data_IF_213926842708
#
_entry.id   IF_213926842708
#
_cell.length_a   1.000
_cell.length_b   1.000
_cell.length_c   1.000
_cell.angle_alpha   90.00
_cell.angle_beta   90.00
_cell.angle_gamma   90.00
#
_symmetry.space_group_name_H-M   'P 1'
#
loop_
_entity.id
_entity.type
_entity.pdbx_description
1 polymer ?
#
# COMPACT_ATOMS: atom_id res chain seq x y z
N UNK A 1 -25.08 10.02 32.13
CA UNK A 1 -26.24 8.19 32.48
C UNK A 1 -25.66 7.13 32.00
N UNK A 2 -25.65 6.52 33.12
CA UNK A 2 -24.62 4.97 32.91
C UNK A 2 -25.10 4.35 31.51
N UNK A 3 -23.93 3.57 31.02
CA UNK A 3 -24.11 3.16 30.02
C UNK A 3 -24.85 1.46 30.48
N UNK A 4 -26.14 1.94 29.75
CA UNK A 4 -27.11 0.46 29.73
C UNK A 4 -26.67 -0.67 28.87
N UNK A 5 -26.89 -1.87 28.96
CA UNK A 5 -27.33 -2.95 28.32
C UNK A 5 -28.35 -2.74 26.68
N UNK A 6 -29.14 -2.13 27.26
CA UNK A 6 -30.02 -1.17 26.35
C UNK A 6 -29.31 -0.56 25.02
N UNK A 7 -28.76 1.04 26.04
CA UNK A 7 -27.99 1.45 25.15
C UNK A 7 -26.94 1.14 24.12
N UNK A 8 -26.39 0.34 24.79
CA UNK A 8 -25.09 -0.64 24.18
C UNK A 8 -25.93 -1.31 22.99
N UNK A 9 -26.45 -2.07 23.23
CA UNK A 9 -27.43 -2.74 21.60
C UNK A 9 -27.51 -1.94 21.12
N UNK A 10 -28.21 -0.78 20.76
CA UNK A 10 -28.78 0.30 19.95
C UNK A 10 -27.81 0.71 19.46
N UNK A 11 -26.39 1.17 20.18
CA UNK A 11 -25.43 2.02 19.59
C UNK A 11 -24.70 0.71 18.59
N UNK A 12 -24.44 -0.67 19.21
CA UNK A 12 -23.48 -1.33 18.35
C UNK A 12 -24.77 -1.79 17.12
N UNK A 13 -25.89 -1.88 17.05
CA UNK A 13 -26.79 -1.91 15.41
C UNK A 13 -26.70 -1.41 15.11
N UNK A 14 -26.41 -0.20 15.26
CA UNK A 14 -25.98 1.18 14.15
C UNK A 14 -24.66 0.78 13.40
N UNK A 15 -23.76 1.13 14.58
CA UNK A 15 -22.23 0.63 14.51
C UNK A 15 -21.99 -0.62 13.25
N UNK A 16 -22.83 -1.68 13.59
CA UNK A 16 -22.79 -3.09 12.82
C UNK A 16 -22.95 -2.98 11.23
N UNK A 17 -24.67 -2.40 11.14
CA UNK A 17 -25.34 -1.57 9.94
C UNK A 17 -24.17 -0.97 9.12
N UNK A 18 -23.20 0.08 9.71
CA UNK A 18 -22.47 0.72 9.66
C UNK A 18 -21.66 0.13 8.24
N UNK A 19 -20.77 -0.92 9.35
CA UNK A 19 -19.73 -1.90 8.37
C UNK A 19 -20.13 -2.88 7.37
N UNK A 20 -21.24 -3.12 7.57
CA UNK A 20 -22.24 -4.45 6.82
C UNK A 20 -22.12 -3.55 5.92
N UNK A 21 -23.25 -2.60 5.73
CA UNK A 21 -23.42 -1.49 4.84
C UNK A 21 -22.31 -1.47 3.65
N UNK A 22 -21.16 -0.76 4.43
CA UNK A 22 -19.79 -0.23 4.00
C UNK A 22 -19.34 -1.88 3.09
N UNK A 23 -19.27 -2.85 3.32
CA UNK A 23 -18.30 -3.88 3.20
C UNK A 23 -19.60 -4.46 1.85
N UNK A 24 -20.79 -4.79 1.95
CA UNK A 24 -21.70 -5.16 1.15
C UNK A 24 -21.99 -4.52 -0.21
N UNK A 25 -21.79 -3.05 -0.14
CA UNK A 25 -21.99 -2.03 -0.71
C UNK A 25 -23.22 -1.83 -1.01
N UNK A 26 -24.07 -1.76 0.15
CA UNK A 26 -25.33 -1.06 0.35
C UNK A 26 -25.11 0.32 0.80
N UNK A 27 -25.32 1.19 -0.20
CA UNK A 27 -24.73 2.75 -0.08
C UNK A 27 -26.23 3.35 0.11
N UNK A 28 -27.38 2.85 0.25
CA UNK A 28 -28.51 3.55 0.80
C UNK A 28 -28.76 3.21 2.31
N UNK A 29 -28.44 2.20 2.93
CA UNK A 29 -28.25 2.03 4.49
C UNK A 29 -27.11 2.26 5.01
N UNK A 30 -25.81 2.54 4.37
CA UNK A 30 -24.74 3.24 4.40
C UNK A 30 -25.37 4.75 5.07
N UNK A 31 -25.65 5.37 4.03
CA UNK A 31 -25.99 6.81 3.64
C UNK A 31 -27.35 7.40 5.12
N UNK A 32 -27.88 6.14 5.90
CA UNK A 32 -28.87 6.39 6.30
C UNK A 32 -28.66 5.79 8.14
N UNK A 33 -26.70 4.98 8.17
CA UNK A 33 -26.11 5.91 9.46
C UNK A 33 -25.68 6.11 9.50
N UNK A 34 -24.75 7.70 8.43
CA UNK A 34 -24.90 8.49 8.60
C UNK A 34 -25.11 10.13 9.47
N UNK A 35 -24.97 10.59 9.89
CA UNK A 35 -25.54 12.07 10.39
C UNK A 35 -24.93 13.39 9.33
N UNK A 36 -25.89 14.44 9.27
CA UNK A 36 -25.97 15.08 8.57
C UNK A 36 -24.36 16.29 8.75
N UNK A 37 -23.78 16.13 9.48
CA UNK A 37 -22.28 16.70 9.93
C UNK A 37 -21.23 15.51 10.29
N UNK A 38 -21.18 14.29 9.21
CA UNK A 38 -20.26 13.27 9.03
C UNK A 38 -18.94 13.70 8.71
N UNK A 39 -18.04 13.07 9.09
CA UNK A 39 -16.50 13.50 8.78
C UNK A 39 -15.73 12.07 9.04
N UNK A 40 -15.00 11.82 8.02
CA UNK A 40 -14.13 10.58 8.15
C UNK A 40 -12.27 11.26 8.22
N UNK A 41 -11.75 9.89 8.87
CA UNK A 41 -10.02 10.61 8.13
C UNK A 41 -10.10 8.79 8.06
N UNK A 42 -9.75 8.00 7.46
CA UNK A 42 -9.37 6.76 6.98
C UNK A 42 -7.78 6.19 7.25
N UNK A 43 -7.30 5.62 6.37
CA UNK A 43 -5.88 4.72 6.60
C UNK A 43 -5.33 5.30 5.65
N UNK A 44 -5.67 6.06 4.67
CA UNK A 44 -4.27 6.57 3.64
C UNK A 44 -4.81 8.28 3.36
N UNK A 45 -3.85 9.09 3.34
CA UNK A 45 -3.46 9.78 2.84
C UNK A 45 -4.55 11.10 1.94
N UNK A 46 -5.38 10.38 1.51
CA UNK A 46 -6.15 10.44 0.42
C UNK A 46 -7.69 10.23 0.94
N UNK A 47 -7.81 9.39 2.00
CA UNK A 47 -9.14 9.05 2.64
C UNK A 47 -9.77 10.08 4.00
N UNK A 48 -9.36 11.30 3.69
CA UNK A 48 -10.58 12.59 4.07
C UNK A 48 -11.27 12.93 3.49
N UNK A 49 -12.76 12.66 4.27
CA UNK A 49 -14.00 13.18 3.80
C UNK A 49 -14.19 14.44 4.70
N UNK A 50 -14.80 15.51 4.46
CA UNK A 50 -15.40 16.72 5.46
C UNK A 50 -16.83 16.86 5.09
N UNK A 51 -17.29 15.85 4.73
CA UNK A 51 -19.04 16.00 4.75
C UNK A 51 -19.41 14.27 4.49
N UNK A 52 -20.67 14.25 4.51
CA UNK A 52 -21.82 13.13 4.28
C UNK A 52 -21.70 12.72 3.14
N UNK A 53 -21.64 13.60 1.89
CA UNK A 53 -21.48 13.49 0.81
C UNK A 53 -20.63 12.79 0.04
N UNK A 54 -19.40 13.40 0.75
CA UNK A 54 -17.67 12.83 0.23
C UNK A 54 -17.32 11.58 0.87
N UNK A 55 -18.30 11.19 2.47
CA UNK A 55 -18.14 10.01 2.58
C UNK A 55 -18.88 8.68 2.00
N UNK A 56 -19.95 9.58 1.27
CA UNK A 56 -20.94 8.31 0.07
C UNK A 56 -20.58 8.30 -0.88
N UNK A 57 -19.64 9.32 -1.16
CA UNK A 57 -18.85 9.27 -2.80
C UNK A 57 -17.94 8.21 -2.82
N UNK A 58 -17.10 8.26 -1.81
CA UNK A 58 -15.74 7.47 -1.02
C UNK A 58 -16.26 6.05 -1.38
N UNK A 59 -17.42 5.97 -0.43
CA UNK A 59 -17.86 4.30 -0.46
C UNK A 59 -17.88 4.01 -1.64
N UNK A 60 -19.09 4.48 -2.66
CA UNK A 60 -19.54 4.19 -3.70
C UNK A 60 -17.83 3.81 -4.87
N UNK A 61 -16.97 4.76 -4.67
CA UNK A 61 -15.62 4.54 -5.52
C UNK A 61 -15.04 3.62 -4.93
N UNK A 62 -15.32 2.65 -3.76
CA UNK A 62 -14.37 1.55 -3.42
C UNK A 62 -15.24 0.36 -3.37
N UNK A 63 -16.46 0.84 -4.10
CA UNK A 63 -17.48 -1.06 -4.15
C UNK A 63 -16.42 -1.78 -4.98
N UNK A 64 -16.11 -1.88 -5.85
CA UNK A 64 -15.72 -2.87 -6.85
C UNK A 64 -14.45 -3.45 -5.90
N UNK A 65 -13.65 -2.86 -5.11
CA UNK A 65 -12.62 -3.08 -4.47
C UNK A 65 -12.87 -4.35 -2.98
N UNK A 66 -14.10 -3.45 -2.69
CA UNK A 66 -14.48 -3.99 -1.49
C UNK A 66 -15.06 -5.32 -1.27
N UNK A 67 -16.14 -5.70 -1.96
CA UNK A 67 -17.53 -6.42 -2.25
C UNK A 67 -17.15 -7.60 -2.75
N UNK A 68 -16.95 -8.60 -1.67
CA UNK A 68 -16.11 -9.63 -1.33
C UNK A 68 -15.04 -10.19 -1.19
N UNK A 69 -14.25 -8.97 -1.27
CA UNK A 69 -12.82 -9.14 -1.34
C UNK A 69 -12.37 -8.73 0.36
N UNK A 70 -13.20 -8.33 0.96
CA UNK A 70 -12.20 -7.71 2.41
C UNK A 70 -13.39 -8.23 3.64
N UNK A 71 -12.76 -8.72 4.42
CA UNK A 71 -13.36 -9.02 5.94
C UNK A 71 -12.55 -9.00 6.80
N UNK A 72 -13.28 -8.33 7.72
CA UNK A 72 -13.09 -7.93 9.21
C UNK A 72 -13.36 -9.28 10.31
N UNK A 73 -11.65 -9.59 10.29
CA UNK A 73 -11.50 -10.70 11.64
C UNK A 73 -11.17 -10.22 13.14
N UNK A 74 -11.20 -11.12 13.84
CA UNK A 74 -10.76 -10.51 15.21
C UNK A 74 -11.04 -9.85 15.94
N UNK A 75 -12.54 -9.01 15.95
CA UNK A 75 -12.61 -7.62 16.15
C UNK A 75 -13.27 -7.45 17.93
N UNK A 76 -12.55 -6.67 18.15
CA UNK A 76 -12.66 -6.33 19.42
C UNK A 76 -12.81 -5.14 19.49
N UNK A 77 -14.20 -5.03 20.37
CA UNK A 77 -15.01 -3.31 20.36
C UNK A 77 -15.21 -3.36 21.82
N UNK A 78 -14.93 -1.69 21.95
CA UNK A 78 -15.23 -1.24 23.01
C UNK A 78 -15.87 0.02 23.13
N UNK A 79 -17.06 -0.22 24.10
CA UNK A 79 -17.64 1.11 24.06
C UNK A 79 -17.40 1.86 25.18
N UNK A 80 -17.59 3.25 24.65
CA UNK A 80 -17.41 4.30 25.56
C UNK A 80 -18.03 5.80 25.87
N UNK A 81 -18.67 5.88 26.88
CA UNK A 81 -19.48 7.28 26.79
C UNK A 81 -18.95 8.60 26.86
N UNK A 82 -18.96 9.06 26.32
CA UNK A 82 -18.57 10.74 25.98
C UNK A 82 -19.96 11.83 26.19
N UNK A 83 -19.69 12.14 27.02
CA UNK A 83 -21.12 13.39 27.35
C UNK A 83 -22.70 12.69 26.83
N UNK A 84 -23.25 13.11 26.05
CA UNK A 84 -24.13 12.49 24.72
C UNK A 84 -23.78 11.86 23.84
N UNK A 85 -23.04 11.65 23.96
CA UNK A 85 -22.28 10.58 22.63
C UNK A 85 -21.45 9.66 23.22
N UNK A 86 -21.81 8.32 21.91
CA UNK A 86 -21.09 7.33 21.99
C UNK A 86 -19.60 7.26 21.46
N UNK A 87 -18.48 7.03 21.61
CA UNK A 87 -17.26 6.46 21.46
C UNK A 87 -17.34 5.09 21.39
N UNK A 88 -17.28 4.28 19.87
CA UNK A 88 -16.93 2.59 19.52
C UNK A 88 -15.20 2.68 19.18
N UNK A 89 -14.77 2.31 20.30
CA UNK A 89 -13.08 1.53 19.67
C UNK A 89 -13.46 0.57 19.19
N UNK A 90 -12.21 -0.02 18.33
CA UNK A 90 -12.24 -0.74 17.60
C UNK A 90 -10.80 -1.87 17.21
N UNK A 91 -10.58 -2.59 17.22
CA UNK A 91 -8.98 -3.41 16.19
C UNK A 91 -9.77 -4.25 15.93
N UNK A 92 -9.35 -4.52 15.01
CA UNK A 92 -9.72 -5.75 14.30
C UNK A 92 -8.12 -6.03 13.06
N UNK A 93 -8.33 -6.99 12.67
CA UNK A 93 -7.63 -7.80 11.41
C UNK A 93 -8.29 -7.75 9.88
N UNK A 94 -7.73 -6.98 9.03
CA UNK A 94 -8.02 -7.15 7.64
C UNK A 94 -7.78 -8.23 6.82
N UNK A 95 -8.67 -9.16 5.97
CA UNK A 95 -8.14 -9.85 5.53
C UNK A 95 -8.50 -9.87 4.02
N UNK A 96 -8.05 -9.95 2.87
CA UNK A 96 -8.28 -9.52 1.70
C UNK A 96 -8.58 -11.08 0.83
N UNK A 97 -9.11 -10.74 -0.12
CA UNK A 97 -9.01 -12.14 -0.94
C UNK A 97 -8.31 -11.96 -1.99
N UNK A 98 -7.12 -12.81 -2.46
CA UNK A 98 -6.65 -12.94 -3.27
C UNK A 98 -6.63 -14.25 -4.09
N UNK A 99 -6.99 -14.09 -5.43
CA UNK A 99 -7.31 -14.86 -6.50
C UNK A 99 -8.68 -15.93 -6.04
N UNK A 100 -8.09 -17.04 -4.84
CA UNK A 100 -9.16 -17.52 -4.00
C UNK A 100 -8.62 -17.83 -2.66
N UNK A 101 -7.67 -17.28 -2.31
CA UNK A 101 -7.20 -17.07 -1.04
C UNK A 101 -7.35 -16.04 0.11
N UNK A 102 -7.64 -16.08 1.11
CA UNK A 102 -7.78 -14.86 2.16
C UNK A 102 -6.48 -15.30 2.76
N UNK A 103 -5.89 -13.70 2.59
CA UNK A 103 -4.61 -13.33 3.17
C UNK A 103 -4.74 -12.46 3.91
N UNK A 104 -3.93 -12.06 5.16
CA UNK A 104 -4.23 -11.19 6.52
C UNK A 104 -3.36 -9.67 5.78
N UNK A 105 -4.20 -8.80 5.55
CA UNK A 105 -3.24 -8.04 4.86
C UNK A 105 -2.63 -6.84 6.68
N UNK A 106 -3.70 -6.36 7.16
CA UNK A 106 -3.18 -5.44 8.32
C UNK A 106 -3.87 -5.79 9.19
N UNK A 107 -3.46 -4.97 10.50
CA UNK A 107 -4.15 -4.60 11.66
C UNK A 107 -5.27 -3.05 11.65
N UNK A 108 -6.01 -2.84 11.97
CA UNK A 108 -6.65 -1.36 12.20
C UNK A 108 -7.09 -1.67 13.23
N UNK A 109 -7.11 -0.10 13.64
CA UNK A 109 -7.64 0.44 14.78
C UNK A 109 -8.96 1.94 14.49
N UNK A 110 -10.61 1.33 14.75
CA UNK A 110 -11.11 2.67 14.19
C UNK A 110 -11.92 3.39 15.73
N UNK A 111 -11.87 4.26 15.28
CA UNK A 111 -12.98 4.75 16.65
C UNK A 111 -14.16 5.65 15.81
N UNK A 112 -15.04 5.52 16.19
CA UNK A 112 -15.82 5.78 15.28
C UNK A 112 -16.84 6.88 16.40
N UNK A 113 -17.32 7.72 16.41
CA UNK A 113 -18.08 8.61 16.94
C UNK A 113 -19.75 8.49 16.94
N UNK A 114 -20.69 8.69 17.55
CA UNK A 114 -22.31 8.26 17.53
C UNK A 114 -22.68 9.75 17.70
N UNK A 115 -24.14 10.24 17.51
CA UNK A 115 -24.74 10.84 18.27
C UNK A 115 -26.28 10.27 18.17
N UNK A 116 -27.20 10.78 19.69
CA UNK A 116 -28.61 10.86 19.38
C UNK A 116 -28.86 11.64 18.29
N UNK A 117 -29.98 11.39 17.54
CA UNK A 117 -31.13 12.33 16.67
C UNK A 117 -31.93 11.73 17.02
N UNK A 118 -33.34 12.84 16.39
CA UNK A 118 -34.62 11.83 16.29
C UNK A 118 -34.80 10.84 15.51
N UNK A 119 -34.23 10.61 14.44
CA UNK A 119 -34.20 9.48 14.36
C UNK A 119 -33.26 8.75 14.44
N UNK A 120 -33.35 8.05 15.33
CA UNK A 120 -31.62 7.60 15.97
C UNK A 120 -30.78 7.54 15.87
N UNK A 121 -29.64 6.90 16.28
CA UNK A 121 -28.16 6.76 16.63
C UNK A 121 -27.38 6.57 15.43
N UNK A 122 -26.63 8.04 15.44
CA UNK A 122 -26.01 8.18 13.85
C UNK A 122 -24.49 8.65 13.76
N UNK A 123 -23.91 8.03 13.48
CA UNK A 123 -22.32 7.98 12.58
C UNK A 123 -21.88 10.00 12.59
N UNK A 124 -20.98 10.48 13.15
CA UNK A 124 -21.02 12.04 13.06
C UNK A 124 -19.30 11.67 12.80
N UNK A 125 -18.58 11.31 13.40
CA UNK A 125 -17.16 10.94 12.83
C UNK A 125 -16.42 9.80 12.70
N UNK A 126 -15.77 9.47 12.15
CA UNK A 126 -14.65 8.18 12.05
C UNK A 126 -13.57 8.49 12.06
N UNK A 127 -12.21 7.36 12.41
CA UNK A 127 -11.00 7.69 12.57
C UNK A 127 -10.40 6.06 12.47
N UNK A 128 -9.73 5.94 10.67
CA UNK A 128 -9.42 4.98 11.54
C UNK A 128 -7.78 5.10 11.07
N UNK A 129 -6.99 3.73 12.00
CA UNK A 129 -5.67 4.00 11.63
C UNK A 129 -4.61 2.49 11.76
N UNK A 130 -3.96 2.72 10.50
CA UNK A 130 -2.96 1.53 10.67
C UNK A 130 -1.53 1.45 11.56
N UNK A 131 -1.92 0.40 12.26
CA UNK A 131 -0.66 0.54 13.55
C UNK A 131 0.93 -0.05 12.43
N UNK A 132 2.12 0.86 13.07
CA UNK A 132 3.24 0.55 12.31
C UNK A 132 3.58 -1.07 12.81
N UNK A 133 3.43 -2.10 11.79
CA UNK A 133 4.18 -3.48 12.32
C UNK A 133 5.61 -3.60 12.51
N UNK A 134 6.42 -2.63 12.34
CA UNK A 134 7.63 -2.75 12.16
C UNK A 134 8.46 -2.48 13.37
N UNK A 135 7.30 -1.51 14.17
CA UNK A 135 8.03 -1.05 15.82
C UNK A 135 7.86 -1.84 16.77
N UNK A 136 8.72 -2.27 17.52
CA UNK A 136 9.02 -3.13 18.66
C UNK A 136 8.21 -2.71 20.05
N UNK A 137 7.46 -3.19 20.84
CA UNK A 137 7.28 -3.06 22.04
C UNK A 137 7.62 -1.98 22.80
N UNK A 138 7.57 -0.83 23.16
CA UNK A 138 8.16 0.21 23.89
C UNK A 138 9.11 1.57 22.87
N UNK A 139 9.29 0.79 21.73
CA UNK A 139 9.36 1.95 20.74
C UNK A 139 8.67 2.62 20.04
N UNK A 140 9.05 4.45 19.57
CA UNK A 140 7.55 4.49 18.98
C UNK A 140 8.22 4.91 16.77
N UNK A 141 9.27 4.48 17.43
CA UNK A 141 9.73 4.16 15.87
C UNK A 141 10.80 3.39 15.69
N UNK A 142 10.91 2.73 14.46
CA UNK A 142 11.70 1.08 13.86
C UNK A 142 13.44 2.23 13.86
N UNK A 143 13.63 2.93 14.39
CA UNK A 143 14.81 4.08 13.72
C UNK A 143 15.81 2.82 13.26
N UNK A 144 16.36 1.63 14.56
CA UNK A 144 17.25 0.81 13.82
C UNK A 144 16.84 -0.25 12.86
N UNK A 145 16.12 -0.35 12.89
CA UNK A 145 15.53 -1.28 11.59
C UNK A 145 15.48 -0.95 10.14
N UNK A 146 15.09 0.53 10.67
CA UNK A 146 14.69 1.11 9.13
C UNK A 146 16.28 1.57 9.01
N UNK A 147 17.43 1.84 9.85
CA UNK A 147 18.77 1.85 9.61
C UNK A 147 19.55 0.86 8.92
N UNK A 148 19.47 -0.40 9.64
CA UNK A 148 19.75 -1.96 8.81
C UNK A 148 19.26 -1.89 7.65
N UNK A 149 18.25 -1.94 7.64
CA UNK A 149 17.69 -2.34 6.38
C UNK A 149 17.86 -1.52 5.17
N UNK A 150 18.26 0.19 5.01
CA UNK A 150 18.68 0.99 4.27
C UNK A 150 20.12 0.86 4.12
N UNK A 151 21.50 0.61 5.51
CA UNK A 151 22.52 0.14 4.55
C UNK A 151 22.17 -1.18 4.10
N UNK A 152 21.46 -2.15 3.87
CA UNK A 152 21.85 -3.50 3.60
C UNK A 152 21.41 -3.31 2.46
N UNK A 153 20.34 -2.47 1.95
CA UNK A 153 19.84 -2.35 0.81
C UNK A 153 21.05 -1.31 -0.17
N UNK A 154 21.57 -0.32 0.45
CA UNK A 154 22.54 0.50 -0.28
C UNK A 154 24.26 -0.83 -0.28
N UNK A 155 24.40 -1.49 -0.05
CA UNK A 155 25.33 -2.18 -0.18
C UNK A 155 24.78 -3.60 -1.59
N UNK A 156 23.35 -3.82 -1.32
CA UNK A 156 23.40 -4.54 -1.98
C UNK A 156 22.85 -3.92 -3.58
N UNK A 157 22.79 -2.88 -3.60
CA UNK A 157 22.83 -1.81 -5.00
C UNK A 157 24.10 -1.34 -5.22
N UNK A 158 25.27 -1.27 -4.36
CA UNK A 158 26.60 -0.83 -4.88
C UNK A 158 26.82 -2.09 -5.36
N UNK A 159 27.15 -3.27 -4.97
CA UNK A 159 27.29 -4.70 -5.14
C UNK A 159 26.47 -5.49 -6.90
N UNK A 160 25.19 -4.47 -6.70
CA UNK A 160 24.70 -5.20 -8.15
C UNK A 160 25.18 -3.82 -9.36
N UNK A 161 25.44 -2.85 -8.69
CA UNK A 161 26.16 -1.65 -9.60
C UNK A 161 27.84 -2.04 -10.25
N UNK A 162 28.36 -2.45 -9.49
CA UNK A 162 29.54 -2.99 -9.50
C UNK A 162 29.49 -4.50 -11.03
N UNK A 163 28.46 -5.26 -10.66
CA UNK A 163 28.31 -6.55 -11.31
C UNK A 163 27.82 -5.98 -12.50
N UNK A 164 26.79 -5.12 -12.77
CA UNK A 164 26.77 -4.57 -14.51
C UNK A 164 27.40 -3.88 -14.80
N UNK A 165 28.36 -3.11 -14.36
CA UNK A 165 29.33 -2.19 -14.97
C UNK A 165 30.50 -3.30 -15.92
N UNK A 166 30.70 -4.48 -14.52
CA UNK A 166 31.59 -5.54 -15.34
C UNK A 166 31.26 -6.33 -16.51
N UNK A 167 29.79 -6.89 -16.50
CA UNK A 167 28.83 -7.10 -17.48
C UNK A 167 28.95 -6.60 -18.74
N UNK A 168 28.76 -4.95 -18.41
CA UNK A 168 28.75 -4.05 -19.83
C UNK A 168 29.94 -3.90 -20.30
N UNK A 169 30.96 -4.38 -19.65
CA UNK A 169 32.87 -4.04 -19.96
C UNK A 169 32.52 -5.39 -21.23
N UNK A 170 32.34 -6.36 -20.57
CA UNK A 170 32.37 -7.66 -20.87
C UNK A 170 31.63 -8.02 -22.29
N UNK A 171 30.43 -7.21 -22.80
CA UNK A 171 29.47 -7.04 -23.79
C UNK A 171 30.37 -6.04 -24.81
N UNK A 172 30.91 -5.12 -24.35
CA UNK A 172 31.56 -4.18 -25.09
C UNK A 172 32.75 -4.96 -26.09
N UNK A 173 33.43 -5.73 -25.11
CA UNK A 173 34.23 -6.16 -25.69
C UNK A 173 34.26 -7.29 -26.31
N UNK A 174 33.13 -8.19 -26.63
CA UNK A 174 32.40 -9.57 -26.87
C UNK A 174 31.98 -8.63 -28.46
N UNK A 175 31.65 -7.91 -28.18
CA UNK A 175 31.00 -7.11 -29.60
C UNK A 175 32.24 -6.50 -30.49
N UNK A 176 32.94 -5.87 -29.94
CA UNK A 176 33.95 -5.44 -30.11
C UNK A 176 35.10 -6.63 -31.39
N UNK A 177 35.11 -7.67 -30.64
CA UNK A 177 35.97 -8.85 -31.03
C UNK A 177 34.50 -9.26 -31.95
N UNK A 178 33.68 -9.72 -32.53
CA UNK A 178 32.62 -10.22 -32.94
C UNK A 178 32.65 -9.16 -34.57
N UNK A 179 32.79 -7.95 -34.22
CA UNK A 179 32.95 -7.03 -35.69
C UNK A 179 34.21 -7.59 -35.58
N UNK A 180 35.36 -6.98 -35.75
CA UNK A 180 36.28 -8.09 -36.43
C UNK A 180 36.39 -9.15 -36.68
N UNK A 181 36.14 -10.09 -36.08
CA UNK A 181 35.59 -11.47 -36.62
C UNK A 181 35.27 -11.27 -37.83
N UNK A 182 33.73 -10.92 -37.98
CA UNK A 182 33.13 -10.51 -39.31
C UNK A 182 33.62 -9.72 -40.23
N UNK A 183 34.61 -9.23 -40.10
CA UNK A 183 35.22 -8.13 -40.89
C UNK A 183 37.14 -9.26 -41.65
N UNK A 184 37.37 -9.77 -40.17
CA UNK A 184 38.52 -10.97 -41.01
C UNK A 184 37.98 -12.35 -42.03
N UNK A 185 36.90 -12.89 -41.64
CA UNK A 185 36.14 -13.66 -41.95
C UNK A 185 35.47 -13.21 -43.53
N UNK A 186 35.12 -11.76 -43.58
CA UNK A 186 35.33 -11.53 -45.14
C UNK A 186 36.33 -11.69 -46.06
N UNK A 187 37.45 -11.53 -45.80
CA UNK A 187 38.93 -11.19 -46.00
C UNK A 187 38.71 -12.43 -47.38
N UNK A 188 38.59 -11.51 -48.67
CA UNK A 188 39.22 -12.88 -49.73
C UNK A 188 40.27 -12.41 -51.13
N UNK A 189 40.77 -11.28 -50.41
CA UNK A 189 42.14 -10.53 -50.66
C UNK A 189 43.31 -9.83 -49.78
N UNK A 190 44.44 -10.24 -49.55
CA UNK A 190 45.35 -9.58 -49.18
C UNK A 190 45.36 -8.29 -48.69
N UNK A 191 44.86 -7.42 -49.76
CA UNK A 191 44.88 -5.58 -49.58
C UNK A 191 43.49 -5.43 -48.99
N UNK A 192 42.57 -6.25 -48.16
CA UNK A 192 41.78 -6.50 -47.00
C UNK A 192 42.03 -6.40 -45.70
N UNK A 193 43.33 -6.85 -45.83
CA UNK A 193 44.33 -6.55 -44.39
C UNK A 193 44.25 -5.26 -43.68
N UNK A 194 44.13 -4.32 -44.65
CA UNK A 194 44.39 -2.85 -44.09
C UNK A 194 42.93 -2.29 -43.69
N UNK A 195 41.66 -2.80 -43.41
CA UNK A 195 40.37 -3.18 -43.41
C UNK A 195 40.41 -3.63 -42.26
N UNK A 196 41.26 -4.25 -42.38
CA UNK A 196 40.65 -5.32 -40.60
C UNK A 196 41.79 -4.73 -39.81
N UNK A 197 42.94 -4.26 -40.23
CA UNK A 197 43.73 -2.97 -39.01
C UNK A 197 43.30 -1.89 -38.37
N UNK A 198 42.38 -1.31 -39.39
CA UNK A 198 41.73 -0.49 -39.44
C UNK A 198 40.31 -0.58 -38.33
N UNK A 199 39.71 -1.44 -38.39
CA UNK A 199 38.35 -2.04 -37.70
C UNK A 199 38.92 -2.37 -36.17
N UNK A 200 40.32 -3.33 -36.19
CA UNK A 200 40.56 -3.05 -34.65
C UNK A 200 40.92 -1.66 -34.23
N UNK A 201 41.41 -1.20 -34.73
CA UNK A 201 41.94 0.33 -34.22
C UNK A 201 40.92 0.68 -33.58
N UNK A 202 39.68 0.51 -34.51
CA UNK A 202 38.04 1.94 -34.18
C UNK A 202 38.38 0.89 -32.80
N UNK A 203 38.05 -0.44 -33.01
CA UNK A 203 37.00 -0.83 -31.42
C UNK A 203 38.48 -1.15 -30.41
N UNK A 204 39.11 -1.01 -30.57
CA UNK A 204 40.27 -0.78 -29.42
C UNK A 204 40.27 0.82 -28.98
N UNK A 205 39.94 1.86 -29.72
CA UNK A 205 39.85 3.37 -29.36
C UNK A 205 38.35 3.55 -28.70
N UNK A 206 37.60 2.22 -29.41
CA UNK A 206 36.18 2.80 -28.45
C UNK A 206 35.60 2.21 -26.75
N UNK A 207 36.93 0.76 -26.91
CA UNK A 207 37.15 0.44 -25.39
C UNK A 207 38.11 1.63 -24.41
N UNK A 208 38.35 2.51 -25.12
CA UNK A 208 39.33 3.69 -24.25
C UNK A 208 40.64 2.70 -24.31
N UNK A 209 41.51 1.82 -24.91
CA UNK A 209 42.64 1.58 -25.21
C UNK A 209 43.42 2.84 -26.22
N UNK A 210 44.94 3.14 -25.59
CA UNK A 210 45.22 4.54 -26.04
C UNK A 210 46.28 3.69 -27.07
#
# INVERSE_FOLDING_TARGET
>A
MKLTKKLEAEVLKVYHTYWDSYTTGDVKTFAGTLDKTFEMIGTSESEICHTREEGIKFMKAQIKELIGKVEMRNRKIKLVQVNEHMLVNEQCDIYILDVKTWSFYSKIRISTFLRQTPSGWKVFQQHGSIPDMQVQEGETIALEKISKENLELREAVKRRTIELENKNRELKIETALEKVRTVAMGMKKPEDMLTICKTISKQLTALGVK
#
